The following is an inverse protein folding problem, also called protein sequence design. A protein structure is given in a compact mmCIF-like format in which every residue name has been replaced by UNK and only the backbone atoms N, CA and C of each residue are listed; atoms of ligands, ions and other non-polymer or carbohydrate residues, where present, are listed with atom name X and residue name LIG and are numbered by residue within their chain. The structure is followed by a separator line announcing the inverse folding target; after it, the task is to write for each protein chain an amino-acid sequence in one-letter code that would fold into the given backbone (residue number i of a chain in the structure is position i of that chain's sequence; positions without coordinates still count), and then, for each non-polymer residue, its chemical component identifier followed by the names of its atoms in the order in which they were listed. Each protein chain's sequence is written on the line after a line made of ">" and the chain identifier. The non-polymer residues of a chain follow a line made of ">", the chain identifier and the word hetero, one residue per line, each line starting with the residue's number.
data_IF_204164194126
#
_entry.id   IF_204164194126
#
_cell.length_a   1.000
_cell.length_b   1.000
_cell.length_c   1.000
_cell.angle_alpha   90.00
_cell.angle_beta   90.00
_cell.angle_gamma   90.00
#
_symmetry.space_group_name_H-M   'P 1'
#
loop_
_entity.id
_entity.type
_entity.pdbx_description
1 polymer ?
#
# COMPACT_ATOMS: atom_id res chain seq x y z
N UNK A 1 27.94 -0.65 -5.84
CA UNK A 1 27.05 -1.43 -4.89
C UNK A 1 25.85 -0.54 -4.20
N UNK A 2 25.28 -1.31 -3.40
CA UNK A 2 23.49 -0.14 -3.42
C UNK A 2 23.91 -0.93 -1.77
N UNK A 3 23.34 0.39 -0.89
CA UNK A 3 22.33 0.35 0.23
C UNK A 3 21.26 -0.51 0.45
N UNK A 4 21.07 -1.42 1.21
CA UNK A 4 19.86 -2.30 1.94
C UNK A 4 18.72 -0.70 2.24
N UNK A 5 17.68 -0.96 1.77
CA UNK A 5 16.44 0.08 1.93
C UNK A 5 15.97 -0.78 3.30
N UNK A 6 16.67 -1.16 4.42
CA UNK A 6 15.42 -1.77 5.83
C UNK A 6 15.03 -0.39 6.04
N UNK A 7 13.59 -0.63 6.74
CA UNK A 7 12.66 0.20 7.07
C UNK A 7 12.46 1.28 6.22
N UNK A 8 12.26 1.38 4.80
CA UNK A 8 12.56 2.44 4.32
C UNK A 8 10.90 2.35 3.23
N UNK A 9 9.71 3.23 3.75
CA UNK A 9 8.57 2.94 2.71
C UNK A 9 8.34 4.17 1.98
N UNK A 10 9.13 5.31 1.85
CA UNK A 10 9.04 6.17 0.66
C UNK A 10 10.23 5.67 -0.56
N UNK A 11 9.09 5.55 -1.90
CA UNK A 11 9.75 5.68 -3.08
C UNK A 11 10.87 6.25 -3.32
N UNK A 12 10.41 7.39 -3.57
CA UNK A 12 11.47 8.98 -4.14
C UNK A 12 12.39 8.73 -3.04
N UNK A 13 12.32 8.60 -1.47
CA UNK A 13 13.61 8.37 -1.03
C UNK A 13 14.77 7.26 -1.13
N UNK A 14 13.98 6.10 -1.34
CA UNK A 14 14.64 4.87 -2.30
C UNK A 14 15.55 5.59 -3.14
N UNK A 15 14.67 5.96 -4.44
CA UNK A 15 15.42 6.69 -5.53
C UNK A 15 16.97 7.36 -5.30
N UNK A 16 16.13 8.29 -4.31
CA UNK A 16 17.11 9.67 -3.96
C UNK A 16 18.56 9.09 -3.50
N UNK A 17 18.24 8.06 -2.54
CA UNK A 17 19.24 7.62 -1.67
C UNK A 17 20.24 6.64 -2.25
N UNK A 18 19.96 6.06 -3.57
CA UNK A 18 20.22 5.53 -4.50
C UNK A 18 20.62 3.81 -3.70
N UNK A 19 19.16 3.38 -3.39
CA UNK A 19 18.78 2.39 -2.10
C UNK A 19 18.73 1.28 -3.16
N UNK A 20 19.31 0.03 -3.19
CA UNK A 20 18.48 -1.42 -3.74
C UNK A 20 17.12 -1.81 -3.56
N UNK A 21 16.59 -1.89 -4.71
CA UNK A 21 15.57 -1.92 -5.25
C UNK A 21 15.24 -2.83 -5.96
N UNK A 22 13.89 -3.89 -5.69
CA UNK A 22 13.34 -4.91 -6.31
C UNK A 22 12.87 -4.30 -7.04
N UNK A 23 12.58 -4.26 -8.08
CA UNK A 23 11.62 -3.30 -9.48
C UNK A 23 10.43 -4.61 -9.67
N UNK A 24 9.65 -3.77 -9.17
CA UNK A 24 8.07 -4.37 -9.07
C UNK A 24 7.10 -3.49 -9.59
N UNK A 25 7.49 -2.59 -10.72
CA UNK A 25 7.07 -1.37 -10.75
C UNK A 25 6.28 -1.94 -12.51
N UNK A 26 6.03 -3.24 -12.95
CA UNK A 26 5.46 -3.76 -14.04
C UNK A 26 4.03 -4.24 -13.68
N UNK A 27 3.90 -4.37 -12.53
CA UNK A 27 2.41 -4.44 -11.86
C UNK A 27 1.74 -3.58 -11.90
N UNK A 28 2.13 -2.02 -12.24
CA UNK A 28 1.66 -1.05 -12.49
C UNK A 28 0.78 -1.31 -13.58
N UNK A 29 1.16 -2.01 -14.64
CA UNK A 29 0.45 -2.26 -16.22
C UNK A 29 -0.52 -3.10 -15.72
N UNK A 30 -0.21 -4.06 -15.55
CA UNK A 30 -1.01 -5.30 -14.55
C UNK A 30 -2.33 -4.95 -14.03
N UNK A 31 -2.26 -3.77 -13.24
CA UNK A 31 -3.20 -3.79 -12.25
C UNK A 31 -4.07 -2.74 -13.26
N UNK A 32 -3.62 -1.73 -13.95
CA UNK A 32 -4.29 -1.01 -15.08
C UNK A 32 -5.24 -1.68 -15.71
N UNK A 33 -4.71 -3.15 -15.99
CA UNK A 33 -5.53 -4.01 -17.13
C UNK A 33 -6.37 -4.81 -16.87
N UNK A 34 -6.62 -4.83 -15.74
CA UNK A 34 -8.19 -5.63 -14.71
C UNK A 34 -8.74 -5.05 -14.55
N UNK A 35 -9.98 -5.84 -14.79
CA UNK A 35 -11.11 -5.68 -15.09
C UNK A 35 -11.86 -4.40 -13.86
N UNK A 36 -11.51 -4.43 -13.06
CA UNK A 36 -11.52 -4.01 -11.49
C UNK A 36 -10.56 -2.79 -11.37
N UNK A 37 -11.09 -1.92 -10.73
CA UNK A 37 -10.87 -0.43 -10.98
C UNK A 37 -10.47 -0.26 -9.23
N UNK A 38 -10.90 -1.01 -8.51
CA UNK A 38 -11.28 -0.39 -7.10
C UNK A 38 -10.55 -1.72 -6.29
N UNK A 39 -9.18 -1.68 -5.90
CA UNK A 39 -8.80 -2.89 -5.71
C UNK A 39 -8.05 -3.00 -3.96
N UNK A 40 -8.15 -4.18 -3.90
CA UNK A 40 -8.02 -5.06 -2.67
C UNK A 40 -6.83 -5.61 -2.87
N UNK A 41 -5.57 -5.17 -1.80
CA UNK A 41 -4.16 -6.39 -1.80
C UNK A 41 -3.79 -6.86 -0.58
N UNK A 42 -3.90 -8.18 -0.12
CA UNK A 42 -3.44 -8.36 1.19
C UNK A 42 -2.31 -8.53 1.28
N UNK A 43 -1.57 -8.53 2.31
CA UNK A 43 -0.82 -9.34 2.25
C UNK A 43 0.01 -9.23 3.78
N UNK A 44 0.43 -10.42 4.79
CA UNK A 44 0.93 -10.29 5.79
C UNK A 44 1.67 -8.79 6.64
N UNK A 45 1.93 -8.27 7.13
CA UNK A 45 2.55 -6.87 7.71
C UNK A 45 3.80 -7.35 7.38
N UNK A 46 4.62 -5.92 7.37
CA UNK A 46 6.49 -5.59 6.76
C UNK A 46 6.90 -6.66 5.56
N UNK A 47 5.40 -6.84 4.67
CA UNK A 47 5.90 -7.34 3.30
C UNK A 47 5.81 -6.21 2.05
N UNK A 48 6.17 -4.92 2.18
CA UNK A 48 6.24 -3.68 2.00
C UNK A 48 5.39 -3.20 0.87
N UNK A 49 4.12 -3.48 1.48
CA UNK A 49 2.77 -2.60 1.32
C UNK A 49 2.64 -1.53 1.22
N UNK A 50 3.02 -0.43 2.29
CA UNK A 50 3.33 1.20 1.96
C UNK A 50 4.45 1.53 1.08
N UNK A 51 5.95 0.88 0.86
CA UNK A 51 6.83 1.48 -0.29
C UNK A 51 5.71 1.05 -1.64
N UNK A 52 4.60 0.12 -2.00
CA UNK A 52 4.20 -0.32 -2.92
C UNK A 52 3.30 1.09 -2.92
N UNK A 53 2.39 1.22 -2.38
CA UNK A 53 1.28 2.63 -2.08
C UNK A 53 2.31 4.18 -2.63
N UNK A 54 3.33 3.72 -1.80
CA UNK A 54 3.93 5.72 -2.06
C UNK A 54 4.59 5.36 -3.75
N UNK A 55 4.71 3.81 -4.41
CA UNK A 55 5.08 3.73 -5.26
C UNK A 55 4.37 4.40 -6.52
N UNK A 56 2.96 3.82 -6.24
CA UNK A 56 2.01 4.22 -7.09
C UNK A 56 1.17 6.13 -7.00
N UNK A 57 1.66 6.36 -5.73
CA UNK A 57 1.62 7.56 -5.48
C UNK A 57 2.39 8.27 -6.33
N UNK A 58 3.18 8.12 -6.63
CA UNK A 58 4.19 8.99 -7.22
C UNK A 58 4.32 8.63 -8.70
N UNK A 59 3.59 7.36 -9.37
CA UNK A 59 3.45 7.11 -10.82
C UNK A 59 2.39 8.25 -11.09
N UNK A 60 1.74 7.96 -10.40
CA UNK A 60 0.41 8.56 -10.72
C UNK A 60 0.02 9.90 -10.66
N UNK A 61 0.58 10.63 -9.63
CA UNK A 61 0.55 11.70 -9.12
C UNK A 61 0.52 13.04 -10.65
N UNK A 62 -0.11 13.93 -10.28
CA UNK A 62 -0.24 14.78 -11.39
C UNK A 62 1.44 16.51 -11.04
N UNK A 63 1.76 15.82 -9.92
CA UNK A 63 2.71 17.05 -9.60
C UNK A 63 4.26 16.46 -9.67
N UNK A 64 4.38 14.92 -10.11
CA UNK A 64 5.61 13.84 -10.45
C UNK A 64 5.85 14.17 -11.80
N UNK A 65 4.88 14.45 -12.82
CA UNK A 65 5.19 15.04 -14.02
C UNK A 65 6.92 15.07 -14.35
N UNK A 66 7.41 16.29 -13.99
CA UNK A 66 8.50 16.31 -13.98
C UNK A 66 9.80 15.73 -13.67
N UNK A 67 9.41 14.98 -12.46
CA UNK A 67 10.49 14.23 -12.06
C UNK A 67 10.41 12.87 -12.38
N UNK A 68 9.08 12.21 -13.26
CA UNK A 68 9.12 10.89 -13.85
C UNK A 68 10.63 10.11 -14.38
N UNK A 69 11.52 10.86 -15.00
CA UNK A 69 12.53 10.29 -15.67
C UNK A 69 13.47 9.83 -14.30
N UNK A 70 13.39 10.87 -13.41
CA UNK A 70 14.60 10.59 -11.93
C UNK A 70 13.53 9.12 -11.57
N UNK A 71 12.55 9.37 -11.27
CA UNK A 71 11.89 8.01 -10.25
C UNK A 71 12.07 6.63 -11.33
N UNK A 72 11.55 6.62 -12.32
CA UNK A 72 11.44 5.37 -13.65
C UNK A 72 12.24 4.94 -14.14
N UNK A 73 13.13 5.78 -14.82
CA UNK A 73 13.93 5.69 -16.00
C UNK A 73 14.63 3.99 -16.11
N UNK A 74 15.04 3.78 -14.83
CA UNK A 74 15.52 2.30 -14.47
C UNK A 74 14.73 1.50 -14.34
N UNK A 75 13.26 1.30 -14.57
CA UNK A 75 12.15 0.59 -14.15
C UNK A 75 11.62 -0.02 -15.25
N UNK A 76 11.06 -0.87 -15.12
CA UNK A 76 10.11 -1.67 -16.22
C UNK A 76 9.09 -0.15 -16.90
N UNK A 77 8.20 -0.07 -15.76
CA UNK A 77 7.31 1.20 -16.01
C UNK A 77 8.10 2.36 -16.27
N UNK A 78 8.91 2.84 -16.28
CA UNK A 78 10.02 4.04 -17.07
C UNK A 78 9.99 3.63 -18.52
N UNK A 79 10.63 2.64 -18.92
CA UNK A 79 10.80 1.79 -19.82
C UNK A 79 9.05 1.67 -21.04
N UNK A 80 8.20 1.42 -20.16
CA UNK A 80 6.59 1.06 -20.59
C UNK A 80 5.89 1.89 -19.80
N UNK A 81 5.99 3.22 -20.24
CA UNK A 81 5.08 4.20 -19.11
C UNK A 81 3.28 4.12 -19.69
N UNK A 82 2.43 3.66 -18.97
CA UNK A 82 1.30 3.80 -19.46
C UNK A 82 0.10 4.74 -19.55
N UNK A 83 -0.89 4.88 -20.22
CA UNK A 83 -1.72 6.45 -20.73
C UNK A 83 -2.09 6.74 -19.16
N UNK A 84 -1.98 6.37 -17.99
CA UNK A 84 -2.51 6.75 -16.97
C UNK A 84 -1.28 7.18 -16.14
N UNK A 85 -0.06 7.25 -16.37
CA UNK A 85 1.41 7.69 -15.46
C UNK A 85 0.77 9.52 -15.65
N UNK A 86 0.90 9.84 -13.93
CA UNK A 86 0.90 11.17 -13.98
C UNK A 86 -0.59 12.22 -14.16
N UNK A 87 -1.50 11.09 -14.28
CA UNK A 87 -3.21 11.40 -14.78
C UNK A 87 -4.06 11.67 -13.74
N UNK A 88 -3.52 11.63 -12.30
CA UNK A 88 -4.21 11.80 -11.04
C UNK A 88 -4.41 13.20 -10.31
N UNK A 89 -4.86 13.23 -9.45
CA UNK A 89 -5.10 13.79 -7.95
C UNK A 89 -4.90 12.60 -6.96
N UNK A 90 -3.79 12.59 -5.91
CA UNK A 90 -4.22 11.53 -5.14
C UNK A 90 -4.75 11.61 -3.74
N UNK A 91 -5.60 11.51 -3.34
CA UNK A 91 -5.69 11.17 -2.18
C UNK A 91 -5.72 10.29 -1.17
N UNK A 92 -4.80 10.15 -0.28
CA UNK A 92 -4.25 9.35 0.62
C UNK A 92 -4.95 8.99 2.03
N UNK A 93 -5.55 7.92 2.36
CA UNK A 93 -5.52 7.53 3.86
C UNK A 93 -4.61 6.56 4.14
N UNK A 94 -4.27 6.47 5.47
CA UNK A 94 -3.66 6.00 5.71
C UNK A 94 -3.87 5.94 7.57
N UNK A 95 -4.47 4.17 7.94
CA UNK A 95 -5.29 3.84 9.22
C UNK A 95 -3.86 3.27 10.11
N UNK A 96 -2.98 3.13 9.74
CA UNK A 96 -2.23 3.31 10.94
C UNK A 96 -2.37 4.02 11.99
N UNK A 97 -1.91 3.38 13.15
CA UNK A 97 -2.11 3.91 14.57
C UNK A 97 -3.76 4.69 14.98
N UNK A 98 -4.69 3.92 14.05
CA UNK A 98 -5.63 4.00 14.74
C UNK A 98 -6.53 3.82 16.56
N UNK A 99 -6.76 4.84 17.03
CA UNK A 99 -7.21 4.64 18.57
C UNK A 99 -8.09 3.52 18.69
N UNK A 100 -8.27 2.45 18.75
CA UNK A 100 -9.00 1.37 18.96
C UNK A 100 -9.58 0.91 20.85
N UNK A 101 -9.73 2.23 21.36
CA UNK A 101 -9.82 1.65 22.87
C UNK A 101 -11.46 1.65 23.80
N UNK A 102 -11.93 2.48 23.00
CA UNK A 102 -13.68 3.15 22.99
C UNK A 102 -14.30 3.41 21.32
N UNK A 103 -15.60 3.28 21.37
CA UNK A 103 -16.25 3.61 19.97
C UNK A 103 -15.91 5.39 19.81
N UNK A 104 -16.00 5.83 20.73
CA UNK A 104 -15.83 7.19 20.87
C UNK A 104 -14.72 7.58 20.30
N UNK A 105 -13.43 7.21 20.88
CA UNK A 105 -11.97 7.26 20.12
C UNK A 105 -11.65 6.70 18.65
N UNK A 106 -12.23 5.83 18.55
CA UNK A 106 -12.00 4.89 17.58
C UNK A 106 -12.57 5.86 16.13
N UNK A 107 -13.53 6.58 16.87
CA UNK A 107 -14.95 7.34 15.49
C UNK A 107 -13.84 8.69 15.47
N UNK A 108 -13.01 9.29 16.42
CA UNK A 108 -12.78 10.63 16.62
C UNK A 108 -11.13 10.16 15.86
N UNK A 109 -10.52 8.95 15.70
CA UNK A 109 -9.33 8.74 15.08
C UNK A 109 -9.51 8.65 13.51
N UNK A 110 -10.60 8.11 12.98
CA UNK A 110 -11.33 7.94 11.45
C UNK A 110 -11.90 10.00 11.38
N UNK A 111 -12.43 10.66 11.78
CA UNK A 111 -12.20 11.68 11.69
C UNK A 111 -11.41 12.68 11.57
N UNK A 112 -9.84 12.40 12.58
CA UNK A 112 -8.88 13.47 11.97
C UNK A 112 -7.87 12.37 11.21
N UNK A 113 -8.23 11.31 10.95
CA UNK A 113 -7.29 10.92 10.00
C UNK A 113 -8.11 11.59 7.88
N UNK A 114 -9.26 11.98 8.44
CA UNK A 114 -10.36 12.21 7.29
C UNK A 114 -9.52 13.23 7.05
N UNK A 115 -10.18 14.30 8.09
CA UNK A 115 -9.19 15.36 7.99
C UNK A 115 -7.98 16.05 7.62
N UNK A 116 -7.13 15.00 7.77
CA UNK A 116 -5.60 15.20 8.03
C UNK A 116 -4.91 14.86 5.94
N UNK A 117 -5.99 14.07 5.88
CA UNK A 117 -5.65 13.52 4.55
C UNK A 117 -6.40 14.40 3.34
N UNK A 118 -7.37 15.03 3.86
CA UNK A 118 -7.95 16.60 2.96
C UNK A 118 -6.78 17.61 3.11
N UNK A 119 -6.16 18.14 4.14
CA UNK A 119 -5.40 18.97 4.14
C UNK A 119 -3.87 18.60 3.94
N UNK A 120 -3.59 17.44 3.71
CA UNK A 120 -2.19 17.26 2.60
C UNK A 120 -2.73 17.41 1.56
N UNK A 121 -4.11 16.98 0.82
CA UNK A 121 -4.49 16.95 -0.66
C UNK A 121 -4.59 18.39 -1.04
N UNK A 122 -5.27 19.48 -0.09
CA UNK A 122 -5.33 20.62 -0.51
C UNK A 122 -3.74 21.49 -0.44
N UNK A 123 -2.56 21.02 0.60
CA UNK A 123 -1.39 21.64 0.43
C UNK A 123 -0.52 21.13 -1.05
N UNK A 124 -1.17 19.91 -1.19
CA UNK A 124 -0.11 19.02 -2.12
C UNK A 124 0.05 20.22 -3.30
N UNK A 125 -1.35 19.86 -3.50
CA UNK A 125 -2.06 20.80 -5.08
C UNK A 125 -2.22 22.23 -5.11
N UNK A 126 -2.03 22.68 -3.80
CA UNK A 126 -2.35 23.88 -3.70
C UNK A 126 -3.73 24.51 -4.16
N UNK A 127 -4.71 24.03 -3.50
CA UNK A 127 -6.20 24.08 -3.78
C UNK A 127 -7.01 24.12 -2.30
N UNK A 128 -7.00 25.27 -1.92
CA UNK A 128 -7.63 25.79 -1.07
C UNK A 128 -9.43 26.08 -1.23
N UNK A 129 -9.88 25.16 0.08
CA UNK A 129 -11.46 25.82 0.62
C UNK A 129 -11.74 25.40 1.45
N UNK A 130 -12.49 25.83 1.95
CA UNK A 130 -13.87 24.98 3.31
C UNK A 130 -14.44 24.67 2.90
N UNK A 131 -14.21 23.16 3.56
CA UNK A 131 -14.44 21.59 3.93
C UNK A 131 -15.59 21.95 5.43
N UNK A 132 -16.97 21.43 6.00
CA UNK A 132 -17.00 20.97 7.18
C UNK A 132 -15.94 20.47 7.96
N UNK A 133 -16.13 21.41 9.24
CA UNK A 133 -15.09 20.72 9.99
C UNK A 133 -15.82 20.02 11.01
N UNK A 134 -17.08 19.35 11.40
CA UNK A 134 -17.60 18.90 12.38
C UNK A 134 -18.59 17.66 11.97
N UNK A 135 -19.07 17.25 13.05
CA UNK A 135 -19.83 15.95 12.46
C UNK A 135 -18.95 14.73 11.99
N UNK A 136 -19.74 13.55 11.86
CA UNK A 136 -18.73 12.16 11.07
C UNK A 136 -17.88 12.37 10.00
N UNK A 137 -16.92 11.56 10.19
CA UNK A 137 -16.05 11.40 9.46
C UNK A 137 -17.02 11.30 7.99
N UNK A 138 -18.11 10.53 7.68
CA UNK A 138 -18.57 10.67 6.82
C UNK A 138 -19.05 11.81 6.08
N UNK A 139 -19.74 12.64 7.01
CA UNK A 139 -20.29 13.72 6.67
C UNK A 139 -19.39 15.13 6.20
N UNK A 140 -18.18 14.77 6.85
CA UNK A 140 -16.96 15.73 6.53
C UNK A 140 -16.41 15.12 4.93
N UNK A 141 -16.23 14.23 5.22
CA UNK A 141 -15.55 13.30 3.62
C UNK A 141 -16.69 13.53 2.57
N UNK A 142 -18.08 13.94 2.58
CA UNK A 142 -18.97 14.24 1.47
C UNK A 142 -19.16 15.17 0.94
N UNK A 143 -18.88 16.42 2.13
CA UNK A 143 -18.49 17.73 1.95
C UNK A 143 -17.52 17.89 1.01
N UNK A 144 -16.27 17.65 1.79
CA UNK A 144 -14.89 17.79 0.91
C UNK A 144 -15.24 17.38 -0.84
N UNK A 145 -15.90 16.07 -0.85
CA UNK A 145 -15.88 15.84 -2.55
C UNK A 145 -16.47 17.21 -3.13
N UNK A 146 -18.30 16.89 -2.64
CA UNK A 146 -18.57 18.44 -2.99
C UNK A 146 -17.82 19.27 -2.90
N UNK A 147 -16.98 19.90 -2.53
CA UNK A 147 -16.45 21.03 -2.71
C UNK A 147 -15.07 21.23 -3.92
N UNK A 148 -14.09 19.88 -4.18
CA UNK A 148 -13.10 19.03 -4.58
C UNK A 148 -13.39 19.38 -5.81
N UNK A 149 -14.70 18.74 -5.82
CA UNK A 149 -14.84 18.71 -7.55
C UNK A 149 -15.19 19.20 -8.40
N UNK A 150 -15.18 20.60 -8.04
CA UNK A 150 -15.51 21.94 -9.03
C UNK A 150 -14.06 22.33 -8.68
N UNK A 151 -12.92 21.81 -8.34
CA UNK A 151 -11.90 22.94 -7.89
C UNK A 151 -10.78 21.71 -8.94
N UNK A 152 -10.71 20.61 -9.27
CA UNK A 152 -9.73 19.76 -10.18
C UNK A 152 -10.49 19.47 -11.27
N UNK A 153 -9.64 19.37 -12.56
CA UNK A 153 -9.65 19.26 -13.95
C UNK A 153 -9.88 17.72 -14.55
N UNK A 154 -9.03 16.83 -13.23
CA UNK A 154 -8.47 15.31 -13.62
C UNK A 154 -9.23 14.50 -12.24
N UNK A 155 -9.12 13.33 -12.83
CA UNK A 155 -9.79 12.02 -12.01
C UNK A 155 -9.06 11.73 -11.03
N UNK A 156 -9.66 11.77 -9.03
CA UNK A 156 -8.98 11.02 -8.13
C UNK A 156 -8.16 9.92 -8.02
N UNK A 157 -7.64 9.09 -7.67
CA UNK A 157 -7.08 8.15 -7.81
C UNK A 157 -6.97 8.16 -5.85
N UNK A 158 -7.61 6.69 -5.20
CA UNK A 158 -7.61 6.99 -3.80
C UNK A 158 -6.85 5.52 -3.08
N UNK A 159 -5.66 6.32 -2.90
CA UNK A 159 -4.93 4.96 -1.86
C UNK A 159 -5.15 4.96 -0.60
N UNK A 160 -5.62 3.54 0.00
CA UNK A 160 -5.72 3.57 1.58
C UNK A 160 -4.14 2.04 1.95
N UNK A 161 -4.01 2.99 2.68
CA UNK A 161 -3.09 1.85 3.81
C UNK A 161 -3.24 1.54 5.03
N UNK A 162 -3.50 0.11 5.31
CA UNK A 162 -3.60 -0.38 6.04
C UNK A 162 -5.12 -0.09 6.78
N UNK A 163 -5.67 -0.90 5.85
CA UNK A 163 -7.31 -0.12 5.38
C UNK A 163 -7.88 -1.05 6.70
N UNK A 164 -7.64 -1.91 7.45
CA UNK A 164 -7.76 -2.81 8.22
C UNK A 164 -7.10 -3.17 9.66
N UNK A 165 -6.42 -2.14 10.25
CA UNK A 165 -5.70 -2.13 10.22
C UNK A 165 -6.26 -2.29 12.35
N UNK A 166 -7.28 -1.05 12.25
CA UNK A 166 -8.05 -0.97 13.24
C UNK A 166 -8.73 -2.19 13.72
N UNK A 167 -9.47 -2.93 12.63
CA UNK A 167 -9.76 -4.23 12.67
C UNK A 167 -9.52 -5.63 13.39
N UNK A 168 -8.18 -5.40 13.26
CA UNK A 168 -6.76 -6.33 13.79
C UNK A 168 -7.07 -5.86 14.68
N UNK A 169 -6.88 -4.70 15.37
CA UNK A 169 -6.75 -4.33 16.75
C UNK A 169 -7.51 -5.06 17.60
N UNK A 170 -8.60 -4.80 17.07
CA UNK A 170 -10.40 -4.64 17.91
C UNK A 170 -10.25 -6.39 18.24
N UNK A 171 -10.48 -6.94 16.93
CA UNK A 171 -10.61 -8.46 17.09
C UNK A 171 -9.71 -9.12 17.96
N UNK A 172 -8.58 -8.40 18.75
CA UNK A 172 -7.99 -9.26 19.56
C UNK A 172 -8.01 -8.80 20.78
N UNK A 173 -9.01 -7.97 20.98
CA UNK A 173 -8.67 -7.65 22.53
C UNK A 173 -10.16 -6.98 22.93
N UNK A 174 -10.97 -6.72 21.87
CA UNK A 174 -12.30 -5.96 22.00
C UNK A 174 -13.54 -6.71 20.79
N UNK A 175 -13.67 -7.49 21.15
CA UNK A 175 -14.75 -8.05 20.11
C UNK A 175 -16.20 -7.19 19.45
N UNK A 176 -17.06 -7.20 20.76
CA UNK A 176 -18.53 -6.15 20.85
C UNK A 176 -17.93 -4.85 20.35
N UNK A 177 -17.02 -4.35 20.22
CA UNK A 177 -16.75 -3.35 19.70
C UNK A 177 -16.19 -3.28 18.10
N UNK A 178 -15.84 -4.28 18.21
CA UNK A 178 -15.27 -4.87 16.53
C UNK A 178 -16.45 -5.29 16.03
N UNK A 179 -17.27 -5.62 16.47
CA UNK A 179 -19.16 -5.81 15.73
C UNK A 179 -19.70 -5.32 15.59
N UNK A 180 -19.81 -4.04 16.01
CA UNK A 180 -20.58 -2.69 16.26
C UNK A 180 -20.06 -1.53 15.60
N UNK A 181 -18.80 -1.34 15.01
CA UNK A 181 -17.76 -0.83 14.33
C UNK A 181 -17.87 -1.34 12.76
N UNK A 182 -18.37 -2.84 12.74
CA UNK A 182 -18.19 -3.18 11.21
C UNK A 182 -19.93 -3.48 11.11
N UNK A 183 -20.75 -3.45 11.91
CA UNK A 183 -22.04 -3.22 11.66
C UNK A 183 -22.59 -2.60 10.70
N UNK A 184 -24.21 -2.81 10.51
CA UNK A 184 -24.97 -2.43 9.51
C UNK A 184 -25.16 -0.53 9.60
N UNK A 185 -25.04 -0.34 10.62
CA UNK A 185 -25.07 1.18 11.15
C UNK A 185 -24.13 2.34 11.61
N UNK A 186 -22.59 1.19 11.49
CA UNK A 186 -21.36 1.71 11.82
C UNK A 186 -20.89 2.76 11.10
N UNK A 187 -20.13 4.04 11.59
CA UNK A 187 -19.76 5.12 11.07
C UNK A 187 -18.51 4.87 10.05
N UNK A 188 -18.11 3.75 10.03
CA UNK A 188 -17.07 2.70 8.73
C UNK A 188 -17.78 2.45 7.94
N UNK A 189 -18.67 2.01 7.97
CA UNK A 189 -19.26 1.70 6.88
C UNK A 189 -20.02 2.80 5.74
N UNK A 190 -20.65 4.04 6.95
CA UNK A 190 -20.93 5.61 6.24
C UNK A 190 -19.50 5.61 5.52
N UNK A 191 -18.32 5.83 6.06
CA UNK A 191 -17.07 6.19 5.13
C UNK A 191 -16.52 5.52 4.01
N UNK A 192 -17.22 4.14 4.06
CA UNK A 192 -17.08 3.57 2.92
C UNK A 192 -17.79 3.83 1.72
N UNK A 193 -19.29 3.98 2.36
CA UNK A 193 -20.51 4.32 1.24
C UNK A 193 -20.13 5.54 0.82
N UNK A 194 -19.61 6.91 1.60
CA UNK A 194 -19.30 8.37 1.06
C UNK A 194 -18.29 7.70 -0.69
N UNK A 195 -17.28 7.10 0.12
CA UNK A 195 -16.70 6.71 -1.22
C UNK A 195 -16.79 5.97 -2.08
N UNK A 196 -17.57 4.94 -2.12
CA UNK A 196 -18.29 4.00 -3.06
C UNK A 196 -19.11 5.17 -4.09
N UNK A 197 -19.67 6.20 -3.73
CA UNK A 197 -20.59 7.60 -4.30
C UNK A 197 -20.05 7.58 -4.90
N UNK A 198 -18.46 8.24 -4.52
CA UNK A 198 -17.42 9.25 -5.28
C UNK A 198 -17.05 8.87 -6.66
N UNK A 199 -17.03 7.29 -6.67
CA UNK A 199 -16.56 6.62 -7.73
C UNK A 199 -17.67 6.33 -9.35
N UNK A 200 -18.78 6.94 -8.44
CA UNK A 200 -19.92 7.67 -9.60
C UNK A 200 -19.58 8.88 -10.29
N UNK A 201 -18.42 9.49 -9.90
CA UNK A 201 -18.20 10.87 -10.08
C UNK A 201 -16.82 11.26 -10.61
N UNK A 202 -15.54 11.31 -9.74
CA UNK A 202 -14.19 11.88 -9.50
C UNK A 202 -13.45 10.85 -9.07
N UNK A 203 -13.79 9.81 -8.43
CA UNK A 203 -12.90 9.16 -8.46
C UNK A 203 -12.45 7.60 -9.26
N UNK A 204 -11.66 7.57 -9.76
CA UNK A 204 -11.69 6.66 -10.83
C UNK A 204 -11.08 5.27 -10.32
N UNK A 205 -9.78 5.28 -9.33
CA UNK A 205 -9.33 4.48 -8.81
C UNK A 205 -9.38 4.60 -7.35
N UNK A 206 -9.24 3.00 -6.61
CA UNK A 206 -8.66 3.08 -5.49
C UNK A 206 -7.90 1.44 -5.08
N UNK A 207 -6.87 1.94 -4.69
CA UNK A 207 -6.31 0.95 -4.19
C UNK A 207 -6.13 0.73 -2.75
N UNK A 208 -6.16 -0.09 -2.40
CA UNK A 208 -6.38 -0.69 -0.69
C UNK A 208 -5.55 -1.70 -0.43
N UNK A 209 -4.17 -1.21 1.17
CA UNK A 209 -3.69 -2.60 1.07
C UNK A 209 -4.09 -2.54 3.09
N UNK A 210 -3.62 -3.73 3.29
CA UNK A 210 -4.82 -4.60 4.87
C UNK A 210 -3.70 -6.02 4.74
N UNK A 211 -4.05 -6.37 5.94
CA UNK A 211 -3.64 -8.09 6.26
C UNK A 211 -4.67 -8.80 6.38
N UNK A 212 -6.13 -8.61 6.44
CA UNK A 212 -7.35 -9.56 6.46
C UNK A 212 -8.43 -9.30 5.80
N UNK A 213 -8.87 -10.35 5.38
CA UNK A 213 -10.01 -9.86 4.47
C UNK A 213 -11.61 -9.55 5.08
N UNK A 214 -11.33 -10.29 6.54
CA UNK A 214 -12.59 -10.11 7.51
C UNK A 214 -13.55 -9.09 7.20
N UNK A 215 -12.88 -7.74 7.41
CA UNK A 215 -13.42 -6.44 7.45
C UNK A 215 -14.08 -6.02 5.80
N UNK A 216 -13.26 -6.87 5.09
CA UNK A 216 -14.23 -7.00 3.62
C UNK A 216 -15.27 -7.17 3.60
N UNK A 217 -15.55 -8.84 3.66
CA UNK A 217 -16.88 -8.98 3.96
C UNK A 217 -18.22 -8.29 4.92
N UNK A 218 -17.64 -8.31 5.72
CA UNK A 218 -18.56 -7.11 7.03
C UNK A 218 -18.45 -5.67 5.93
N UNK A 219 -17.63 -4.95 5.18
CA UNK A 219 -17.88 -3.77 4.21
C UNK A 219 -18.68 -3.54 3.88
N UNK A 220 -18.80 -5.15 2.63
CA UNK A 220 -18.85 -5.51 1.08
C UNK A 220 -20.80 -4.84 0.93
N UNK A 221 -21.48 -4.98 2.09
CA UNK A 221 -22.55 -4.07 2.02
C UNK A 221 -22.98 -3.27 1.78
N UNK A 222 -22.16 -2.27 2.12
CA UNK A 222 -21.97 -0.87 1.93
C UNK A 222 -20.68 -0.73 0.57
N UNK A 223 -20.04 -1.67 0.20
CA UNK A 223 -18.94 -1.32 -0.55
C UNK A 223 -18.13 -2.42 -1.42
N UNK A 224 -19.44 -3.00 -1.91
CA UNK A 224 -19.32 -4.04 -2.86
C UNK A 224 -18.75 -4.42 -4.25
N UNK A 225 -18.01 -3.13 -4.52
CA UNK A 225 -17.49 -2.83 -6.10
C UNK A 225 -15.81 -3.35 -6.07
N UNK A 226 -15.54 -3.55 -4.92
CA UNK A 226 -14.07 -3.93 -4.35
C UNK A 226 -13.83 -5.37 -5.41
N UNK A 227 -12.58 -5.26 -5.54
CA UNK A 227 -11.96 -6.94 -6.10
C UNK A 227 -10.94 -6.88 -5.14
N UNK A 228 -10.89 -8.38 -4.83
CA UNK A 228 -9.54 -8.63 -3.72
C UNK A 228 -8.85 -9.83 -4.72
N UNK A 229 -7.65 -9.17 -5.31
CA UNK A 229 -7.07 -9.81 -6.13
C UNK A 229 -5.84 -10.61 -5.64
N UNK A 230 -5.96 -10.58 -4.00
CA UNK A 230 -4.90 -11.03 -3.08
C UNK A 230 -4.26 -12.58 -3.50
N UNK A 231 -5.10 -13.60 -4.19
CA UNK A 231 -5.18 -15.06 -4.55
C UNK A 231 -4.95 -14.92 -5.82
N UNK A 232 -5.03 -13.87 -7.09
CA UNK A 232 -4.83 -14.32 -8.29
C UNK A 232 -3.55 -14.48 -8.64
N UNK A 233 -3.05 -15.62 -9.42
CA UNK A 233 -1.99 -16.01 -9.70
C UNK A 233 -0.90 -14.90 -10.17
N UNK A 234 -1.83 -14.24 -11.16
CA UNK A 234 -0.93 -12.79 -11.91
C UNK A 234 -0.18 -12.25 -10.73
N UNK A 235 -0.78 -11.79 -9.82
CA UNK A 235 -0.27 -10.63 -8.68
C UNK A 235 0.60 -11.59 -7.28
N UNK A 236 0.64 -12.72 -7.45
CA UNK A 236 1.52 -13.65 -6.42
C UNK A 236 2.57 -12.83 -5.92
N UNK A 237 3.69 -12.55 -7.03
CA UNK A 237 4.99 -12.05 -6.52
C UNK A 237 4.98 -10.17 -6.85
N UNK A 238 3.49 -9.86 -6.32
CA UNK A 238 4.01 -7.84 -6.72
C UNK A 238 4.05 -7.39 -5.22
N UNK A 239 4.03 -8.32 -4.07
CA UNK A 239 4.94 -8.10 -3.20
C UNK A 239 5.57 -9.46 -2.09
N UNK A 240 6.33 -8.69 -1.69
CA UNK A 240 7.77 -10.00 -1.23
C UNK A 240 8.64 -9.85 -2.32
N UNK A 241 9.70 -11.53 -1.87
CA UNK A 241 10.75 -11.17 -2.60
C UNK A 241 10.72 -12.49 -3.49
N UNK A 242 11.00 -12.97 -4.56
CA UNK A 242 11.22 -14.67 -4.85
C UNK A 242 12.83 -14.93 -4.72
N UNK A 243 13.01 -15.93 -4.45
CA UNK A 243 14.78 -16.50 -4.30
C UNK A 243 15.46 -16.06 -5.35
N UNK A 244 15.51 -15.64 -6.43
CA UNK A 244 16.21 -14.93 -7.09
C UNK A 244 16.29 -13.42 -7.10
N UNK A 245 15.26 -12.96 -6.72
CA UNK A 245 15.19 -11.49 -6.31
C UNK A 245 16.45 -11.53 -4.65
N UNK A 246 16.03 -12.14 -3.45
CA UNK A 246 16.84 -12.45 -2.81
C UNK A 246 18.12 -12.89 -3.34
N UNK A 247 18.86 -13.47 -4.47
CA UNK A 247 19.77 -13.98 -4.71
C UNK A 247 20.91 -13.19 -5.20
N UNK A 248 19.58 -11.57 -6.26
CA UNK A 248 20.63 -10.62 -6.73
C UNK A 248 20.25 -9.54 -5.54
N UNK A 249 19.93 -9.56 -4.58
CA UNK A 249 19.71 -8.72 -3.81
C UNK A 249 21.25 -8.66 -2.71
N UNK A 250 21.76 -9.79 -2.53
CA UNK A 250 22.60 -10.52 -1.71
C UNK A 250 24.41 -9.76 -2.40
N UNK A 251 24.07 -10.83 -3.94
CA UNK A 251 24.85 -10.11 -5.32
C UNK A 251 25.43 -8.57 -4.93
N UNK A 252 24.33 -7.47 -5.09
CA UNK A 252 24.28 -6.44 -5.16
C UNK A 252 25.22 -5.44 -3.97
N UNK A 253 24.53 -6.01 -2.57
CA UNK A 253 25.22 -5.47 -1.05
C UNK A 253 25.87 -6.06 -0.20
N UNK A 254 26.24 -7.26 -0.47
CA UNK A 254 27.08 -8.08 0.27
C UNK A 254 29.05 -7.91 -0.21
N UNK A 255 29.26 -7.18 0.49
CA UNK A 255 30.73 -6.24 0.25
C UNK A 255 31.75 -7.56 0.26
N UNK A 256 31.70 -8.62 0.60
CA UNK A 256 32.62 -9.91 0.55
C UNK A 256 32.59 -10.82 -0.69
N UNK A 257 33.80 -11.62 -0.87
CA UNK A 257 33.88 -12.28 -1.53
C UNK A 257 32.68 -13.34 -1.05
N UNK A 258 31.88 -13.95 -2.21
CA UNK A 258 30.58 -15.19 -1.73
C UNK A 258 30.79 -15.85 -2.83
N UNK A 259 31.21 -16.89 -3.18
CA UNK A 259 30.48 -18.52 -4.14
C UNK A 259 29.32 -18.62 -4.00
N UNK A 260 28.92 -19.45 -5.16
CA UNK A 260 27.88 -20.38 -5.18
C UNK A 260 27.45 -21.11 -4.09
N UNK A 261 28.42 -21.85 -3.34
CA UNK A 261 28.21 -22.59 -2.66
C UNK A 261 27.99 -21.58 -1.00
N UNK A 262 28.73 -20.33 -0.63
CA UNK A 262 27.97 -19.79 -0.01
C UNK A 262 26.73 -19.00 -0.20
N UNK A 263 26.39 -18.51 -1.54
CA UNK A 263 25.09 -18.37 -1.44
C UNK A 263 23.97 -19.64 -1.61
N UNK A 264 23.87 -20.38 -1.77
CA UNK A 264 23.44 -21.95 -1.59
C UNK A 264 23.02 -22.06 0.24
N UNK A 265 24.01 -21.87 0.95
CA UNK A 265 24.31 -22.34 2.19
C UNK A 265 23.34 -21.17 2.86
N UNK A 266 23.70 -19.89 2.60
CA UNK A 266 22.73 -18.59 3.48
C UNK A 266 21.40 -19.15 2.75
N UNK A 267 21.38 -19.19 1.40
CA UNK A 267 19.66 -19.56 0.73
C UNK A 267 18.96 -20.69 2.04
N UNK A 268 19.94 -21.98 2.27
CA UNK A 268 19.41 -22.75 2.97
C UNK A 268 18.82 -22.17 4.20
N UNK A 269 19.47 -20.98 5.05
CA UNK A 269 18.85 -20.64 5.87
C UNK A 269 17.89 -19.94 5.79
N UNK A 270 18.25 -18.81 5.26
CA UNK A 270 17.06 -17.86 5.06
C UNK A 270 15.71 -18.58 4.60
N UNK A 271 15.84 -19.84 3.62
CA UNK A 271 14.64 -20.74 3.81
C UNK A 271 14.14 -21.26 4.88
N UNK A 272 14.76 -21.66 5.98
CA UNK A 272 14.56 -22.26 7.08
C UNK A 272 13.57 -21.11 7.92
N UNK A 273 13.83 -20.05 7.80
CA UNK A 273 14.02 -19.19 9.06
C UNK A 273 12.51 -18.57 8.41
N UNK A 274 12.09 -17.82 6.95
CA UNK A 274 11.57 -17.03 6.46
C UNK A 274 10.61 -17.62 4.91
N UNK A 275 11.02 -18.36 4.67
CA UNK A 275 10.45 -18.52 3.47
C UNK A 275 9.71 -19.46 3.52
N UNK A 276 8.00 -19.15 2.82
CA UNK A 276 6.37 -19.95 3.29
C UNK A 276 5.23 -19.47 2.72
N UNK A 277 5.72 -18.03 1.75
CA UNK A 277 4.21 -17.58 1.57
C UNK A 277 4.15 -18.49 -0.15
N UNK A 278 2.46 -18.27 -0.03
CA UNK A 278 1.97 -18.81 -1.39
C UNK A 278 0.80 -18.20 -1.33
N UNK A 279 0.25 -17.39 -2.29
CA UNK A 279 -0.71 -16.40 -1.89
C UNK A 279 -1.61 -17.45 -2.83
N UNK A 280 -1.69 -17.52 -3.74
CA UNK A 280 -2.54 -18.25 -4.92
C UNK A 280 -2.11 -19.70 -4.98
N UNK A 281 -3.33 -20.78 -4.65
CA UNK A 281 -2.77 -21.69 -5.01
C UNK A 281 -2.50 -22.12 -6.76
N UNK A 282 -2.54 -21.56 -7.43
CA UNK A 282 -2.13 -21.93 -9.22
C UNK A 282 -0.63 -21.05 -9.15
N UNK A 283 -0.17 -20.83 -8.66
CA UNK A 283 1.28 -20.40 -8.09
C UNK A 283 2.22 -21.30 -7.75
N UNK A 284 3.55 -21.04 -8.77
CA UNK A 284 4.48 -22.01 -7.94
C UNK A 284 5.66 -21.48 -7.29
N UNK A 285 5.96 -19.73 -7.50
CA UNK A 285 6.60 -19.48 -6.63
C UNK A 285 6.70 -18.61 -5.26
N UNK A 286 7.13 -19.87 -4.28
CA UNK A 286 7.04 -18.79 -3.09
C UNK A 286 7.95 -17.45 -2.79
N UNK A 287 7.26 -16.70 -1.67
CA UNK A 287 7.79 -15.32 -1.24
C UNK A 287 8.27 -15.90 0.28
N UNK A 288 9.79 -14.59 -0.06
CA UNK A 288 9.75 -14.08 1.52
C UNK A 288 9.24 -12.84 1.67
N UNK A 289 9.02 -12.88 2.92
CA UNK A 289 8.70 -11.42 4.15
C UNK A 289 10.07 -10.53 3.47
N UNK A 290 9.57 -9.53 2.75
CA UNK A 290 10.45 -8.33 2.57
C UNK A 290 11.30 -8.30 4.02
N UNK A 291 10.91 -7.23 4.89
CA UNK A 291 11.13 -6.71 6.06
C UNK A 291 12.41 -7.95 6.76
N UNK A 292 11.97 -9.13 6.71
CA UNK A 292 12.75 -10.06 7.70
C UNK A 292 13.73 -10.15 6.73
N UNK A 293 13.91 -10.25 5.19
CA UNK A 293 15.27 -10.54 4.67
C UNK A 293 16.08 -9.69 4.36
N UNK A 294 15.54 -8.05 4.48
CA UNK A 294 16.15 -7.01 4.68
C UNK A 294 16.98 -6.67 6.11
N UNK A 295 16.47 -7.51 6.96
CA UNK A 295 16.93 -7.72 8.77
C UNK A 295 18.01 -8.40 8.85
N UNK A 296 17.53 -9.14 7.79
CA UNK A 296 18.49 -10.37 8.15
C UNK A 296 20.02 -9.88 7.29
N UNK A 297 19.45 -9.56 6.26
CA UNK A 297 21.03 -9.26 5.41
C UNK A 297 21.29 -7.84 5.67
N UNK A 298 20.94 -6.94 6.23
CA UNK A 298 21.73 -5.87 7.11
C UNK A 298 22.52 -6.38 8.31
N UNK A 299 22.14 -7.22 9.01
CA UNK A 299 22.61 -8.13 10.04
C UNK A 299 23.69 -8.99 9.30
N UNK A 300 23.69 -9.53 8.41
CA UNK A 300 24.65 -10.51 7.58
C UNK A 300 25.89 -9.80 6.82
N UNK A 301 25.21 -8.38 6.67
CA UNK A 301 26.31 -7.57 5.64
C UNK A 301 27.53 -7.09 6.63
N UNK A 302 26.88 -6.47 8.01
CA UNK A 302 27.70 -5.97 9.26
C UNK A 302 29.06 -7.10 9.79
N UNK A 303 27.82 -8.10 10.23
CA UNK A 303 28.87 -9.41 11.14
C UNK A 303 29.00 -10.96 10.40
N UNK A 304 28.55 -10.51 8.89
CA UNK A 304 28.81 -12.13 7.87
C UNK A 304 28.27 -13.48 8.88
N UNK A 305 27.06 -13.02 9.78
CA UNK A 305 26.16 -14.27 10.66
C UNK A 305 24.53 -12.84 10.50
N UNK A 306 23.69 -13.99 10.34
CA UNK A 306 22.31 -13.51 11.25
C UNK A 306 22.28 -13.17 11.98
N UNK A 307 20.83 -12.38 12.48
CA UNK A 307 20.64 -12.26 13.50
C UNK A 307 20.91 -12.60 15.14
#
# INVERSE_FOLDING_TARGET
>A
MKRLPYGISNYKMLVDENLFYVDKTMYIEKLENLHSYYIFFLRPRRFGKSLFVSLLQHYYDINEKDNFDILFKDTYIGQNPTKERNGYYILNFDFSGVTTHTKEQLEESFINITKNAFELFQNRYNIHFDYLQTGSAANIFEDFFTKVTTRIDKPVYVLIDEYDHFANELLSFQFDLFKDSVSNTSFVRKWYEVLKKQTKTIVKRIFATGVSPITLDSFTSGFNITDNITREEAFNEMMGFTENEVRQMIKETVRFPMDENDMDALMKELHKNYNGYLFSEDANERLFNSDMILYYLKTFIEKKKGP
#
